data_IF_793489511094
#
_entry.id   IF_793489511094
#
_cell.length_a   1.000
_cell.length_b   1.000
_cell.length_c   1.000
_cell.angle_alpha   90.00
_cell.angle_beta   90.00
_cell.angle_gamma   90.00
#
_symmetry.space_group_name_H-M   'P 1'
#
loop_
_entity.id
_entity.type
_entity.pdbx_description
1 polymer ?
#
# COMPACT_ATOMS: atom_id res chain seq x y z
N UNK A 1 17.46 17.84 -10.77
CA UNK A 1 17.84 16.53 -9.41
C UNK A 1 19.13 15.46 -9.88
N UNK A 2 19.37 15.47 -11.37
CA UNK A 2 20.68 14.30 -11.83
C UNK A 2 21.80 15.28 -12.32
N UNK A 3 22.64 15.82 -11.10
CA UNK A 3 23.41 16.45 -11.33
C UNK A 3 25.19 16.50 -10.76
N UNK A 4 25.76 16.93 -10.38
CA UNK A 4 27.42 16.23 -9.67
C UNK A 4 27.31 16.87 -8.32
N UNK A 5 26.75 17.75 -7.72
CA UNK A 5 25.86 18.78 -6.58
C UNK A 5 25.61 17.69 -5.75
N UNK A 6 24.21 17.31 -7.02
CA UNK A 6 23.45 16.43 -5.73
C UNK A 6 24.35 15.20 -5.95
N UNK A 7 24.80 14.62 -7.16
CA UNK A 7 25.50 13.12 -6.77
C UNK A 7 26.24 13.26 -5.28
N UNK A 8 27.28 14.12 -5.00
CA UNK A 8 28.19 14.58 -3.62
C UNK A 8 27.44 14.64 -2.72
N UNK A 9 26.13 15.19 -2.67
CA UNK A 9 25.94 15.49 -1.60
C UNK A 9 25.08 14.15 -1.40
N UNK A 10 24.74 13.43 -2.59
CA UNK A 10 24.05 11.64 -1.44
C UNK A 10 24.96 11.09 -1.26
N UNK A 11 26.54 11.61 -1.37
CA UNK A 11 28.07 10.43 -0.87
C UNK A 11 28.10 10.61 1.20
N UNK A 12 27.41 11.53 1.54
CA UNK A 12 27.38 12.06 2.54
C UNK A 12 26.52 11.38 3.92
N UNK A 13 25.48 10.74 2.94
CA UNK A 13 24.68 9.68 3.84
C UNK A 13 24.85 8.54 3.96
N UNK A 14 24.77 8.02 5.38
CA UNK A 14 25.37 6.48 5.80
C UNK A 14 24.73 5.42 4.79
N UNK A 15 23.41 5.43 5.00
CA UNK A 15 22.35 4.43 4.25
C UNK A 15 21.53 4.91 3.14
N UNK A 16 22.47 5.09 2.28
CA UNK A 16 21.73 5.75 0.76
C UNK A 16 22.49 5.39 0.06
N UNK A 17 22.10 4.51 -0.66
CA UNK A 17 22.53 3.82 -2.25
C UNK A 17 21.83 4.81 -3.23
N UNK A 18 22.73 5.37 -4.38
CA UNK A 18 21.98 6.45 -5.30
C UNK A 18 22.77 5.19 -6.29
N UNK A 19 21.23 4.80 -7.60
CA UNK A 19 21.60 4.32 -8.63
C UNK A 19 21.29 5.15 -9.60
N UNK A 20 21.96 5.71 -10.76
CA UNK A 20 21.84 5.82 -12.53
C UNK A 20 21.74 5.15 -13.13
N UNK A 21 20.89 4.97 -14.17
CA UNK A 21 20.18 4.19 -15.31
C UNK A 21 19.62 4.87 -16.67
N UNK A 22 19.86 4.98 -17.51
CA UNK A 22 19.37 5.43 -18.74
C UNK A 22 17.94 4.50 -18.96
N UNK A 23 16.87 4.44 -17.69
CA UNK A 23 15.82 4.21 -17.87
C UNK A 23 14.79 5.16 -19.04
N UNK A 24 14.06 4.58 -19.50
CA UNK A 24 13.53 5.62 -21.17
C UNK A 24 11.93 6.37 -20.22
N UNK A 25 11.44 5.06 -19.37
CA UNK A 25 10.30 5.73 -18.74
C UNK A 25 10.03 5.60 -17.34
N UNK A 26 8.78 6.44 -16.76
CA UNK A 26 8.85 6.03 -15.29
C UNK A 26 8.95 4.91 -14.58
N UNK A 27 7.92 3.75 -15.24
CA UNK A 27 7.86 2.54 -14.66
C UNK A 27 9.43 1.92 -14.13
N UNK A 28 10.32 1.86 -15.88
CA UNK A 28 11.26 1.33 -16.20
C UNK A 28 12.04 1.93 -14.51
N UNK A 29 11.93 3.42 -14.41
CA UNK A 29 12.91 3.77 -13.46
C UNK A 29 12.55 3.30 -12.21
N UNK A 30 11.28 3.34 -11.91
CA UNK A 30 10.67 2.54 -10.51
C UNK A 30 10.97 1.23 -10.10
N UNK A 31 11.41 0.43 -11.42
CA UNK A 31 11.02 -1.25 -11.02
C UNK A 31 12.75 -1.15 -10.77
N UNK A 32 13.42 -0.21 -11.64
CA UNK A 32 14.66 -0.56 -11.85
C UNK A 32 15.79 -0.90 -10.60
N UNK A 33 16.71 -1.85 -10.18
CA UNK A 33 17.84 -1.85 -9.11
C UNK A 33 17.01 -2.60 -7.76
N UNK A 34 16.07 -3.07 -7.98
CA UNK A 34 14.99 -3.79 -6.45
C UNK A 34 15.27 -5.70 -6.95
N UNK A 35 15.33 -6.13 -7.71
CA UNK A 35 15.38 -7.42 -8.07
C UNK A 35 16.34 -8.42 -7.18
N UNK A 36 17.30 -7.82 -7.26
CA UNK A 36 18.59 -8.60 -5.49
C UNK A 36 18.58 -8.06 -4.74
N UNK A 37 17.83 -7.26 -4.01
CA UNK A 37 17.45 -6.28 -3.16
C UNK A 37 17.20 -6.83 -1.85
N UNK A 38 17.82 -7.08 -0.77
CA UNK A 38 17.60 -7.39 0.12
C UNK A 38 16.56 -6.28 1.61
N UNK A 39 15.43 -6.53 1.87
CA UNK A 39 14.37 -5.87 2.02
C UNK A 39 12.92 -6.56 2.68
N UNK A 40 12.52 -6.48 4.10
CA UNK A 40 11.06 -6.95 4.59
C UNK A 40 9.90 -6.15 3.76
N UNK A 41 9.98 -4.64 4.23
CA UNK A 41 9.38 -3.92 3.44
C UNK A 41 9.87 -2.75 2.97
N UNK A 42 8.96 -3.01 1.39
CA UNK A 42 9.42 -1.83 0.31
C UNK A 42 8.66 -0.21 0.44
N UNK A 43 8.60 0.71 0.11
CA UNK A 43 7.93 1.80 0.30
C UNK A 43 8.97 2.97 -0.79
N UNK A 44 7.71 2.88 -2.01
CA UNK A 44 7.84 3.69 -3.00
C UNK A 44 7.99 5.30 -2.87
N UNK A 45 8.69 6.11 -3.09
CA UNK A 45 8.37 7.55 -2.53
C UNK A 45 9.13 8.28 -3.72
N UNK A 46 8.34 9.94 -4.37
CA UNK A 46 8.70 10.63 -5.29
C UNK A 46 9.08 11.39 -4.62
N UNK A 47 9.80 12.45 -5.13
CA UNK A 47 10.02 13.77 -5.06
C UNK A 47 8.99 14.89 -4.55
N UNK A 48 7.74 14.58 -4.45
CA UNK A 48 7.05 15.61 -4.32
C UNK A 48 6.11 14.75 -3.25
N UNK A 49 6.54 13.66 -2.15
CA UNK A 49 5.96 12.86 -1.39
C UNK A 49 6.99 13.29 -0.20
N UNK A 50 5.94 14.28 0.90
CA UNK A 50 6.17 14.86 2.15
C UNK A 50 5.76 14.27 3.23
N UNK A 51 7.09 13.49 4.26
CA UNK A 51 6.49 13.07 5.01
C UNK A 51 6.02 14.30 6.23
N UNK A 52 4.98 13.65 6.29
CA UNK A 52 3.97 14.92 7.88
C UNK A 52 4.59 13.93 9.30
N UNK A 53 5.01 12.87 9.79
CA UNK A 53 4.94 12.77 11.57
C UNK A 53 6.58 12.16 11.14
N UNK A 54 7.23 12.37 12.03
CA UNK A 54 8.31 11.56 12.97
C UNK A 54 8.01 10.00 13.07
N UNK A 55 8.58 9.10 12.51
CA UNK A 55 8.84 7.68 12.28
C UNK A 55 7.36 7.03 11.74
N UNK A 56 7.37 8.34 11.10
CA UNK A 56 6.70 6.91 9.92
C UNK A 56 6.55 6.09 9.62
N UNK A 57 8.24 5.73 9.05
CA UNK A 57 9.04 3.74 9.19
C UNK A 57 8.55 3.40 10.09
N UNK A 58 8.87 3.34 11.37
CA UNK A 58 7.90 2.66 12.49
C UNK A 58 6.68 2.13 12.17
N UNK A 59 6.01 3.31 11.87
CA UNK A 59 4.63 3.15 11.77
C UNK A 59 4.12 2.19 10.66
N UNK A 60 4.64 2.19 9.83
CA UNK A 60 4.79 1.23 8.34
C UNK A 60 5.25 0.00 8.87
N UNK A 61 6.31 -0.19 9.63
CA UNK A 61 6.91 -1.63 10.25
C UNK A 61 5.61 -2.28 10.81
N UNK A 62 5.22 -1.57 12.20
CA UNK A 62 4.17 -2.13 12.95
C UNK A 62 2.89 -2.23 12.42
N UNK A 63 2.37 -1.32 10.98
CA UNK A 63 1.29 -1.54 10.51
C UNK A 63 0.99 -3.08 9.89
N UNK A 64 2.66 -3.23 8.89
CA UNK A 64 2.77 -4.21 8.70
C UNK A 64 2.74 -5.87 9.11
N UNK A 65 3.98 -5.82 9.99
CA UNK A 65 3.81 -6.81 11.06
C UNK A 65 2.72 -7.25 11.71
N UNK A 66 1.34 -6.45 12.03
CA UNK A 66 0.22 -6.52 13.28
C UNK A 66 -0.94 -7.09 11.63
N UNK A 67 -0.91 -6.41 10.47
CA UNK A 67 -1.68 -6.92 9.73
C UNK A 67 -1.15 -8.31 8.44
N UNK A 68 -0.58 -8.39 8.01
CA UNK A 68 0.27 -9.15 7.29
C UNK A 68 1.60 -9.42 8.09
N UNK A 69 1.56 -10.51 9.00
CA UNK A 69 2.84 -10.76 9.98
C UNK A 69 3.77 -11.60 8.83
N UNK A 70 3.65 -12.10 7.70
CA UNK A 70 4.40 -12.68 6.66
C UNK A 70 4.88 -12.11 5.46
N UNK A 71 4.47 -10.93 5.37
CA UNK A 71 5.03 -9.82 4.53
C UNK A 71 4.27 -9.93 3.76
N UNK A 72 3.11 -10.64 3.45
CA UNK A 72 2.07 -10.92 2.27
C UNK A 72 0.79 -10.17 2.10
N UNK A 73 1.29 -8.16 2.01
CA UNK A 73 0.31 -7.36 1.93
C UNK A 73 0.96 -6.04 1.62
N UNK A 74 -0.52 -5.25 1.13
CA UNK A 74 -0.01 -3.89 0.73
C UNK A 74 -0.56 -3.53 2.47
N UNK A 75 -0.17 -1.82 2.09
CA UNK A 75 -0.72 -0.74 3.08
C UNK A 75 -0.64 0.06 1.92
N UNK A 76 -1.97 0.93 2.35
CA UNK A 76 -2.38 2.12 1.99
C UNK A 76 -2.94 2.95 2.60
N UNK A 77 -1.82 3.91 2.63
CA UNK A 77 -2.25 5.10 3.65
C UNK A 77 -2.93 6.38 2.69
N UNK A 78 -3.74 7.05 3.70
CA UNK A 78 -4.09 8.20 2.72
C UNK A 78 -3.53 9.24 2.52
N UNK A 79 -3.31 9.63 1.25
CA UNK A 79 -2.30 10.95 0.61
C UNK A 79 -2.45 11.96 0.72
N UNK A 80 -3.64 12.54 1.65
CA UNK A 80 -4.31 14.06 2.13
C UNK A 80 -5.14 14.41 1.08
N UNK A 81 -5.33 13.55 0.09
CA UNK A 81 -6.23 14.02 -1.50
C UNK A 81 -6.75 13.21 -1.88
N UNK A 82 -6.63 11.85 -2.41
CA UNK A 82 -7.44 11.09 -2.35
C UNK A 82 -7.69 9.48 -1.75
N UNK A 83 -8.78 9.13 -1.88
CA UNK A 83 -9.10 7.68 -0.90
C UNK A 83 -9.73 6.73 -2.24
N UNK A 84 -9.24 6.65 -3.28
CA UNK A 84 -9.60 5.49 -4.57
C UNK A 84 -8.57 5.19 -5.27
N UNK A 85 -7.17 5.41 -4.97
CA UNK A 85 -5.98 5.17 -5.75
C UNK A 85 -4.80 5.04 -4.60
N UNK A 86 -4.62 4.13 -4.57
CA UNK A 86 -2.69 3.79 -3.52
C UNK A 86 -1.95 4.52 -4.49
N UNK A 87 -1.83 5.91 -3.84
CA UNK A 87 -0.39 6.36 -4.81
C UNK A 87 0.59 6.39 -3.70
N UNK A 88 0.86 5.40 -2.36
CA UNK A 88 1.96 5.63 -1.83
C UNK A 88 1.89 3.81 -1.87
N UNK A 89 3.49 2.94 -2.96
CA UNK A 89 3.32 2.53 -2.31
C UNK A 89 3.88 1.42 -1.69
N UNK A 90 2.93 1.03 -0.53
CA UNK A 90 4.00 0.18 0.56
C UNK A 90 3.68 -1.74 0.69
N UNK A 91 4.40 -2.11 0.12
CA UNK A 91 4.21 -3.68 0.11
C UNK A 91 5.61 -4.18 0.82
N UNK A 92 4.97 -5.79 1.27
CA UNK A 92 5.78 -6.71 2.00
C UNK A 92 6.65 -7.18 0.80
N UNK A 93 7.88 -8.22 1.20
CA UNK A 93 8.49 -8.96 0.47
C UNK A 93 8.15 -9.99 -0.42
N UNK A 94 6.90 -10.38 0.42
CA UNK A 94 6.20 -11.85 0.05
C UNK A 94 5.53 -11.41 -1.13
N UNK A 95 4.45 -10.37 -0.51
CA UNK A 95 3.82 -9.59 -1.72
C UNK A 95 5.03 -8.89 -3.37
N UNK A 96 5.70 -8.72 -3.29
CA UNK A 96 6.79 -8.28 -4.21
C UNK A 96 7.15 -9.62 -4.66
N UNK A 97 7.71 -10.62 -4.03
CA UNK A 97 7.97 -11.61 -5.31
C UNK A 97 6.75 -12.31 -5.44
N UNK A 98 5.79 -12.24 -5.35
CA UNK A 98 5.01 -12.72 -6.44
C UNK A 98 4.83 -12.23 -7.85
N UNK A 99 5.69 -10.90 -8.28
CA UNK A 99 5.28 -10.36 -9.06
C UNK A 99 6.68 -9.79 -9.66
N UNK A 100 7.60 -9.54 -8.91
CA UNK A 100 8.83 -9.09 -8.79
C UNK A 100 9.27 -8.05 -9.77
N UNK A 101 7.84 -6.82 -9.87
CA UNK A 101 7.79 -5.48 -9.97
C UNK A 101 6.62 -4.92 -8.88
N UNK A 102 7.09 -3.19 -8.70
CA UNK A 102 6.35 -2.50 -8.23
C UNK A 102 4.98 -2.40 -8.51
N UNK A 103 5.08 -2.20 -10.31
CA UNK A 103 4.48 -1.29 -11.26
C UNK A 103 4.72 -2.73 -11.97
N UNK A 104 3.50 -3.04 -12.94
CA UNK A 104 3.60 -3.74 -14.46
C UNK A 104 4.61 -3.25 -15.51
N UNK A 105 6.10 -4.14 -15.61
CA UNK A 105 6.88 -3.37 -16.26
C UNK A 105 6.33 -2.68 -18.17
N UNK A 106 4.97 -3.60 -18.26
CA UNK A 106 4.16 -2.97 -19.37
C UNK A 106 4.18 -1.59 -19.51
N UNK A 107 3.81 -0.80 -18.50
CA UNK A 107 3.56 0.31 -18.26
C UNK A 107 4.69 1.47 -18.51
N UNK A 108 4.67 2.38 -19.36
CA UNK A 108 5.49 3.77 -19.10
C UNK A 108 5.78 4.83 -17.93
N UNK A 109 4.17 4.99 -18.05
CA UNK A 109 3.89 6.66 -16.90
C UNK A 109 2.82 6.28 -15.97
N UNK A 110 1.49 5.99 -16.60
CA UNK A 110 0.47 6.55 -16.24
C UNK A 110 -0.40 4.69 -15.96
N UNK A 111 -1.46 4.93 -14.83
CA UNK A 111 -2.37 3.56 -14.99
C UNK A 111 -1.62 2.54 -13.97
N UNK A 112 -0.54 2.67 -14.03
CA UNK A 112 0.22 1.32 -13.53
C UNK A 112 -0.12 1.58 -11.68
N UNK A 113 -0.15 2.19 -11.16
CA UNK A 113 -0.84 2.32 -9.88
C UNK A 113 -2.44 2.44 -9.63
N UNK A 114 -3.27 2.48 -10.75
CA UNK A 114 -4.47 1.86 -11.04
C UNK A 114 -4.40 0.23 -10.78
N UNK A 115 -3.71 -0.70 -11.52
CA UNK A 115 -3.63 -1.76 -11.10
C UNK A 115 -2.97 -2.39 -10.18
N UNK A 116 -2.18 -1.71 -10.14
CA UNK A 116 -1.61 -1.82 -8.20
C UNK A 116 -2.40 -2.05 -7.24
N UNK A 117 -3.27 -0.89 -7.12
CA UNK A 117 -4.40 -0.60 -6.27
C UNK A 117 -5.61 -2.31 -6.42
N UNK A 118 -5.87 -1.86 -7.39
CA UNK A 118 -7.12 -3.16 -7.88
C UNK A 118 -6.27 -4.53 -7.90
N UNK A 119 -5.05 -4.58 -8.19
CA UNK A 119 -4.24 -6.71 -8.09
C UNK A 119 -4.56 -6.11 -6.49
N UNK A 120 -4.17 -5.21 -5.53
CA UNK A 120 -3.91 -6.01 -3.87
C UNK A 120 -5.37 -6.08 -3.66
N UNK A 121 -6.32 -5.23 -4.05
CA UNK A 121 -7.84 -5.14 -3.43
C UNK A 121 -8.25 -6.81 -3.92
N UNK A 122 -8.34 -7.53 -5.49
CA UNK A 122 -8.19 -8.67 -5.71
C UNK A 122 -7.62 -9.45 -4.89
N UNK A 123 -6.43 -9.48 -4.65
CA UNK A 123 -5.57 -10.37 -4.06
C UNK A 123 -6.39 -10.80 -2.05
N UNK A 124 -7.01 -9.53 -1.94
CA UNK A 124 -7.51 -9.50 -0.58
C UNK A 124 -6.04 -9.34 0.46
N UNK A 125 -5.54 -8.62 -0.02
CA UNK A 125 -3.94 -7.83 0.29
C UNK A 125 -3.50 -6.76 0.39
N UNK A 126 -4.84 -5.53 0.46
CA UNK A 126 -4.88 -4.32 0.68
C UNK A 126 -5.18 -3.72 2.37
N UNK A 127 -4.83 -3.15 2.98
CA UNK A 127 -5.23 -2.59 4.39
C UNK A 127 -5.45 -1.25 4.06
N UNK A 128 -6.06 -0.30 4.20
CA UNK A 128 -6.16 0.68 3.97
C UNK A 128 -6.40 1.96 5.74
N UNK A 129 -5.13 3.05 5.72
CA UNK A 129 -5.36 3.96 6.62
C UNK A 129 -5.48 5.20 6.56
N UNK A 130 -6.92 5.52 7.12
CA UNK A 130 -7.34 7.05 6.74
C UNK A 130 -6.40 8.18 7.34
N UNK A 131 -5.67 8.34 8.13
CA UNK A 131 -4.42 9.23 8.49
C UNK A 131 -3.04 9.22 7.31
N UNK A 132 -2.96 10.59 7.54
CA UNK A 132 -1.65 10.95 6.13
C UNK A 132 -0.12 10.77 7.08
N UNK A 133 0.64 10.03 6.44
CA UNK A 133 1.84 9.43 6.96
C UNK A 133 2.82 10.64 5.82
N UNK A 134 2.56 10.44 4.57
CA UNK A 134 3.57 11.02 3.62
C UNK A 134 2.26 11.66 2.95
N UNK A 135 2.42 12.92 2.56
CA UNK A 135 1.59 13.93 2.02
C UNK A 135 2.00 13.57 0.31
N UNK A 136 0.97 13.52 -0.52
CA UNK A 136 0.77 13.63 -1.84
C UNK A 136 1.10 14.87 -2.33
N UNK A 137 2.35 15.39 -2.73
CA UNK A 137 1.59 17.19 -2.99
C UNK A 137 2.29 17.10 -4.89
N UNK A 138 1.32 16.25 -5.27
CA UNK A 138 1.18 16.02 -6.84
C UNK A 138 0.86 17.58 -7.18
N UNK A 139 1.71 18.05 -8.71
CA UNK A 139 1.77 19.77 -8.94
C UNK A 139 0.28 19.85 -9.60
N UNK A 140 -0.46 19.32 -10.31
CA UNK A 140 -1.70 19.92 -9.92
C UNK A 140 -2.67 19.87 -8.78
N UNK A 141 -2.45 18.83 -7.46
CA UNK A 141 -3.12 19.41 -6.56
C UNK A 141 -2.33 21.22 -5.93
N UNK A 142 -1.72 20.94 -5.90
CA UNK A 142 -1.00 22.29 -4.98
C UNK A 142 -0.65 23.31 -6.00
N UNK A 143 -1.06 23.00 -7.44
CA UNK A 143 -1.23 24.23 -8.47
C UNK A 143 0.08 24.61 -9.17
N UNK A 144 1.03 24.05 -8.34
CA UNK A 144 2.76 24.56 -8.94
C UNK A 144 2.56 23.93 -10.40
N UNK A 145 3.56 25.21 -10.70
CA UNK A 145 4.24 24.45 -12.17
C UNK A 145 4.62 23.70 -12.08
N UNK A 146 4.74 22.98 -13.84
CA UNK A 146 5.52 21.44 -14.33
C UNK A 146 6.53 21.88 -14.55
N UNK A 147 7.81 20.97 -14.14
CA UNK A 147 8.94 20.25 -14.45
C UNK A 147 9.32 19.96 -16.28
N UNK A 148 10.00 19.62 -16.42
CA UNK A 148 10.63 19.01 -17.54
C UNK A 148 10.12 17.38 -17.60
N UNK A 149 10.23 17.30 -16.32
CA UNK A 149 10.32 15.75 -16.13
C UNK A 149 8.75 15.18 -15.92
N UNK A 150 7.98 16.23 -15.53
CA UNK A 150 6.55 16.10 -15.81
C UNK A 150 5.85 15.86 -17.00
N UNK A 151 6.35 17.12 -17.39
CA UNK A 151 6.28 17.31 -19.25
C UNK A 151 6.12 16.09 -20.04
N UNK A 152 7.35 15.59 -19.96
CA UNK A 152 8.12 14.69 -20.52
C UNK A 152 6.90 13.43 -20.11
N UNK A 153 6.49 13.44 -19.02
CA UNK A 153 5.96 11.89 -18.27
C UNK A 153 4.56 12.44 -18.82
N UNK A 154 3.91 13.48 -19.03
CA UNK A 154 2.51 13.64 -19.68
C UNK A 154 2.44 13.53 -21.29
N UNK A 155 3.52 13.04 -21.88
CA UNK A 155 3.14 12.85 -23.16
C UNK A 155 1.51 12.38 -23.71
N UNK A 156 0.76 12.69 -24.45
CA UNK A 156 -0.41 12.08 -24.68
C UNK A 156 -0.52 10.91 -25.55
N UNK A 157 0.60 10.36 -26.04
CA UNK A 157 0.48 9.14 -26.82
C UNK A 157 0.84 8.26 -25.88
N UNK A 158 1.72 8.26 -25.01
CA UNK A 158 2.45 7.67 -23.77
C UNK A 158 1.01 7.41 -22.43
N UNK A 159 0.07 7.93 -22.62
CA UNK A 159 -0.82 8.68 -21.09
C UNK A 159 -1.98 7.11 -22.18
N UNK A 160 -2.53 7.39 -23.30
CA UNK A 160 -3.30 6.89 -24.29
C UNK A 160 -3.00 5.06 -24.17
N UNK A 161 -1.82 4.88 -24.05
CA UNK A 161 -1.29 3.96 -24.73
C UNK A 161 -1.65 2.74 -23.05
N UNK A 162 -1.08 3.61 -22.20
CA UNK A 162 -1.30 3.16 -20.72
C UNK A 162 -2.57 2.85 -20.08
N UNK A 163 -3.55 3.61 -21.20
CA UNK A 163 -4.95 3.95 -20.75
C UNK A 163 -5.19 2.51 -21.22
N UNK A 164 -5.13 2.32 -23.13
CA UNK A 164 -5.77 1.08 -23.54
C UNK A 164 -4.83 -0.27 -22.69
N UNK A 165 -3.42 -0.43 -22.41
CA UNK A 165 -3.02 -1.42 -21.88
C UNK A 165 -3.95 -1.50 -20.36
N UNK A 166 -4.00 -0.87 -19.79
CA UNK A 166 -4.96 -1.13 -18.47
C UNK A 166 -6.29 -1.84 -18.97
N UNK A 167 -7.01 -0.71 -19.75
CA UNK A 167 -8.27 -1.54 -20.07
C UNK A 167 -8.24 -2.84 -20.30
N UNK A 168 -7.29 -3.34 -21.07
CA UNK A 168 -7.19 -4.89 -21.76
C UNK A 168 -6.94 -5.49 -20.57
N UNK A 169 -5.87 -5.33 -19.31
CA UNK A 169 -5.68 -6.59 -18.30
C UNK A 169 -6.51 -5.92 -17.48
N UNK A 170 -7.37 -5.43 -17.22
CA UNK A 170 -8.58 -5.36 -16.50
C UNK A 170 -9.24 -6.01 -16.74
N UNK A 171 -9.66 -6.69 -18.43
CA UNK A 171 -10.78 -7.52 -18.77
C UNK A 171 -10.39 -9.18 -18.52
N UNK A 172 -9.29 -9.30 -18.13
CA UNK A 172 -8.79 -10.49 -17.41
C UNK A 172 -8.19 -10.61 -16.10
N UNK A 173 -8.50 -9.18 -15.64
CA UNK A 173 -8.00 -9.88 -13.94
C UNK A 173 -6.93 -9.28 -13.70
N UNK A 174 -6.14 -8.48 -14.90
CA UNK A 174 -4.34 -8.31 -14.63
C UNK A 174 -3.84 -9.74 -14.92
N UNK A 175 -3.82 -10.58 -14.95
CA UNK A 175 -3.57 -12.34 -15.01
C UNK A 175 -3.07 -12.84 -13.57
N UNK A 176 -4.44 -12.34 -12.75
CA UNK A 176 -4.32 -12.44 -11.41
C UNK A 176 -4.73 -13.96 -11.49
N UNK A 177 -4.33 -14.93 -10.64
CA UNK A 177 -4.84 -16.45 -10.68
C UNK A 177 -6.17 -16.40 -9.95
N UNK A 178 -7.21 -17.18 -10.66
CA UNK A 178 -8.65 -16.85 -10.53
C UNK A 178 -8.51 -17.89 -8.50
N UNK A 179 -7.54 -19.06 -8.37
CA UNK A 179 -7.23 -19.51 -7.00
C UNK A 179 -6.87 -18.62 -5.99
N UNK A 180 -6.28 -17.84 -6.52
CA UNK A 180 -5.80 -17.00 -4.99
C UNK A 180 -7.18 -15.88 -5.21
N UNK A 181 -8.04 -15.68 -5.68
CA UNK A 181 -9.12 -14.59 -5.96
C UNK A 181 -10.38 -15.70 -5.05
N UNK A 182 -10.44 -17.17 -5.50
CA UNK A 182 -11.44 -17.66 -4.52
C UNK A 182 -10.99 -17.89 -3.03
N UNK A 183 -9.87 -17.78 -2.84
CA UNK A 183 -9.33 -18.07 -1.24
C UNK A 183 -9.64 -16.77 -0.45
N UNK A 184 -10.09 -15.73 -1.20
CA UNK A 184 -10.40 -14.64 -0.33
C UNK A 184 -11.52 -14.50 -0.54
N UNK A 185 -12.88 -14.62 -1.15
CA UNK A 185 -13.82 -15.29 -0.92
C UNK A 185 -13.99 -15.93 0.25
N UNK A 186 -13.28 -17.34 0.30
CA UNK A 186 -13.63 -18.20 1.35
C UNK A 186 -13.54 -17.85 2.75
N UNK A 187 -12.21 -16.86 2.93
CA UNK A 187 -11.50 -16.31 4.20
C UNK A 187 -12.75 -15.38 4.39
N UNK A 188 -13.52 -14.60 3.62
CA UNK A 188 -14.42 -13.69 3.85
C UNK A 188 -15.91 -14.15 4.30
N UNK A 189 -16.00 -15.12 4.22
CA UNK A 189 -17.25 -16.16 3.74
C UNK A 189 -17.34 -16.98 5.43
N UNK A 190 -16.41 -17.11 5.50
CA UNK A 190 -16.30 -17.66 7.23
C UNK A 190 -17.42 -16.93 8.30
N UNK A 191 -18.19 -17.23 8.68
CA UNK A 191 -18.76 -17.09 9.92
C UNK A 191 -17.80 -16.89 11.00
N UNK A 192 -18.14 -15.34 11.15
CA UNK A 192 -17.64 -14.47 12.67
C UNK A 192 -17.75 -15.23 13.66
N UNK A 193 -16.60 -15.27 14.30
CA UNK A 193 -16.65 -16.51 15.71
C UNK A 193 -17.53 -15.86 17.00
N UNK A 194 -18.61 -16.45 17.15
CA UNK A 194 -19.66 -16.48 17.56
C UNK A 194 -18.89 -16.25 19.16
N UNK A 195 -19.91 -14.68 19.93
CA UNK A 195 -19.42 -14.21 21.27
C UNK A 195 -19.37 -15.04 22.22
N UNK A 196 -18.33 -14.95 22.98
CA UNK A 196 -18.39 -15.62 23.95
C UNK A 196 -20.03 -15.71 24.78
N UNK A 197 -20.80 -16.73 25.03
CA UNK A 197 -22.05 -16.79 25.30
C UNK A 197 -21.58 -15.93 26.95
N UNK A 198 -22.27 -14.96 27.19
CA UNK A 198 -22.14 -14.49 28.71
C UNK A 198 -22.58 -15.65 29.40
N UNK A 199 -22.44 -16.01 30.57
CA UNK A 199 -22.78 -16.62 31.97
C UNK A 199 -23.39 -15.84 32.41
N UNK A 200 -24.77 -16.23 32.42
CA UNK A 200 -26.12 -16.08 33.23
C UNK A 200 -25.43 -15.49 34.80
N UNK A 201 -25.43 -13.97 35.52
CA UNK A 201 -25.27 -14.28 36.78
C UNK A 201 -26.49 -15.06 37.22
N UNK A 202 -26.04 -15.94 38.36
CA UNK A 202 -27.48 -16.66 39.01
C UNK A 202 -27.96 -15.74 40.00
N UNK A 203 -29.17 -15.33 39.69
CA UNK A 203 -29.97 -14.64 40.93
C UNK A 203 -29.79 -15.09 42.42
N UNK A 204 -29.49 -14.28 43.23
CA UNK A 204 -29.17 -14.85 44.42
C UNK A 204 -30.59 -14.90 45.30
N UNK A 205 -31.15 -15.67 45.72
CA UNK A 205 -32.13 -16.33 46.18
C UNK A 205 -32.12 -15.59 47.73
N UNK A 206 -32.85 -14.48 47.77
CA UNK A 206 -33.06 -13.99 49.64
C UNK A 206 -34.08 -14.91 50.24
N UNK A 207 -33.51 -15.71 51.21
CA UNK A 207 -34.19 -16.44 51.87
C UNK A 207 -35.15 -15.87 52.97
N UNK A 208 -36.32 -15.32 53.01
CA UNK A 208 -36.79 -15.02 53.84
C UNK A 208 -36.79 -15.68 55.53
N UNK A 209 -35.93 -15.00 56.15
CA UNK A 209 -35.93 -16.02 57.40
C UNK A 209 -37.37 -15.34 58.89
N UNK A 210 -38.28 -16.40 58.79
CA UNK A 210 -39.51 -16.19 59.84
C UNK A 210 -39.08 -16.97 60.59
N UNK A 211 -38.49 -15.77 62.19
CA UNK A 211 -38.68 -16.96 63.49
C UNK A 211 -40.09 -16.14 64.19
N UNK A 212 -40.84 -17.18 64.34
CA UNK A 212 -41.89 -17.33 65.64
C UNK A 212 -41.55 -17.18 66.71
N UNK A 213 -42.08 -16.41 67.67
CA UNK A 213 -42.23 -16.67 69.23
C UNK A 213 -42.04 -17.62 69.93
N UNK A 214 -41.65 -16.90 71.36
CA UNK A 214 -41.79 -17.32 72.60
C UNK A 214 -40.92 -16.68 72.84
N UNK A 215 -41.56 -15.74 74.56
CA UNK A 215 -42.68 -15.90 75.14
C UNK A 215 -42.92 -14.38 76.23
#
# INVERSE_FOLDING_TARGET
MNNDIVRSHFKNFKNLTASYSNNKNKVEAINADLRNKKFDILLLASDDMVPEIPGYDLLIKEAMYKNFSDTDGVLWFFDGFRKDLNTLCILGKKYYDRFGYIYNPEYATWFCDNEFTIVAHLLGKQRFFDHVIIRHMHPDIIKQEHDATFDRNNNPAEVKADEALFLSRKEIDFDVPQLLIADKERQQAQPKPVPPKNKSKSRKSTRKNRKKRRK
#
